data_IF_244450318091
#
_entry.id   IF_244450318091
#
_cell.length_a   1.000
_cell.length_b   1.000
_cell.length_c   1.000
_cell.angle_alpha   90.00
_cell.angle_beta   90.00
_cell.angle_gamma   90.00
#
_symmetry.space_group_name_H-M   'P 1'
#
loop_
_entity.id
_entity.type
_entity.pdbx_description
1 polymer ?
#
# COMPACT_ATOMS: atom_id res chain seq x y z
N UNK A 1 -14.43 10.46 -68.50
CA UNK A 1 -14.53 11.01 -67.67
C UNK A 1 -13.24 12.57 -67.98
N UNK A 2 -13.20 13.50 -67.24
CA UNK A 2 -12.79 14.70 -67.86
C UNK A 2 -10.95 14.82 -66.67
N UNK A 3 -10.30 15.37 -67.10
CA UNK A 3 -8.88 15.11 -66.13
C UNK A 3 -9.05 15.69 -65.42
N UNK A 4 -9.88 16.70 -64.77
CA UNK A 4 -9.81 17.44 -63.44
C UNK A 4 -10.14 16.26 -62.24
N UNK A 5 -11.45 15.05 -62.69
CA UNK A 5 -11.77 14.01 -62.09
C UNK A 5 -10.73 13.04 -61.47
N UNK A 6 -9.83 12.96 -62.89
CA UNK A 6 -8.37 12.05 -62.34
C UNK A 6 -7.70 12.20 -61.34
N UNK A 7 -7.27 13.98 -61.30
CA UNK A 7 -6.37 14.64 -60.72
C UNK A 7 -6.92 14.50 -59.44
N UNK A 8 -7.91 14.95 -59.14
CA UNK A 8 -8.75 14.87 -57.67
C UNK A 8 -8.59 13.62 -57.07
N UNK A 9 -9.28 12.31 -57.65
CA UNK A 9 -8.97 11.41 -57.11
C UNK A 9 -7.57 10.68 -56.74
N UNK A 10 -6.77 11.34 -57.76
CA UNK A 10 -5.28 10.75 -57.42
C UNK A 10 -5.09 11.44 -56.14
N UNK A 11 -5.04 12.92 -56.02
CA UNK A 11 -4.22 13.32 -54.29
C UNK A 11 -5.46 12.63 -53.27
N UNK A 12 -6.32 12.57 -53.64
CA UNK A 12 -7.56 12.07 -52.50
C UNK A 12 -6.84 10.29 -52.00
N UNK A 13 -6.93 9.80 -52.92
CA UNK A 13 -5.73 8.67 -52.91
C UNK A 13 -4.20 8.47 -52.43
N UNK A 14 -3.41 9.51 -52.54
CA UNK A 14 -2.36 9.85 -52.06
C UNK A 14 -2.28 10.31 -50.77
N UNK A 15 -3.32 10.98 -50.38
CA UNK A 15 -3.65 11.62 -48.77
C UNK A 15 -3.79 10.34 -47.73
N UNK A 16 -4.90 9.39 -48.53
CA UNK A 16 -5.17 8.57 -47.64
C UNK A 16 -4.31 7.40 -46.96
N UNK A 17 -3.22 7.48 -48.29
CA UNK A 17 -2.40 6.22 -47.96
C UNK A 17 -1.36 6.68 -47.03
N UNK A 18 -0.67 8.05 -47.54
CA UNK A 18 -0.22 9.07 -46.35
C UNK A 18 -0.45 8.87 -44.74
N UNK A 19 -2.21 8.60 -44.89
CA UNK A 19 -2.72 9.07 -43.28
C UNK A 19 -2.55 7.48 -42.71
N UNK A 20 -2.50 6.46 -43.34
CA UNK A 20 -2.56 5.16 -43.12
C UNK A 20 -1.37 4.43 -42.75
N UNK A 21 0.09 4.93 -43.55
CA UNK A 21 0.97 4.99 -43.04
C UNK A 21 1.15 5.35 -41.92
N UNK A 22 1.31 6.71 -41.39
CA UNK A 22 1.31 7.26 -40.36
C UNK A 22 0.33 6.97 -38.96
N UNK A 23 -0.74 6.36 -39.36
CA UNK A 23 -1.54 5.85 -38.60
C UNK A 23 -0.72 4.58 -38.17
N UNK A 24 -0.69 3.41 -38.88
CA UNK A 24 0.16 2.16 -38.56
C UNK A 24 1.75 2.63 -37.85
N UNK A 25 2.60 3.73 -38.31
CA UNK A 25 3.43 4.09 -37.25
C UNK A 25 3.63 4.69 -35.91
N UNK A 26 1.88 4.92 -36.00
CA UNK A 26 1.81 5.78 -34.75
C UNK A 26 1.10 4.36 -33.43
N UNK A 27 0.41 3.41 -33.98
CA UNK A 27 0.18 2.12 -33.32
C UNK A 27 0.98 1.43 -32.85
N UNK A 28 2.20 1.47 -33.89
CA UNK A 28 3.28 0.36 -33.60
C UNK A 28 4.22 1.17 -32.40
N UNK A 29 4.07 2.38 -32.40
CA UNK A 29 4.59 3.39 -31.22
C UNK A 29 3.93 3.50 -30.04
N UNK A 30 2.98 3.24 -29.85
CA UNK A 30 2.07 3.25 -28.76
C UNK A 30 2.09 1.74 -28.46
N UNK A 31 2.03 0.44 -28.88
CA UNK A 31 2.03 -0.61 -28.67
C UNK A 31 3.42 -0.82 -27.85
N UNK A 32 4.99 -0.39 -28.49
CA UNK A 32 5.93 -0.12 -27.97
C UNK A 32 5.84 0.74 -26.26
N UNK A 33 5.41 1.42 -26.56
CA UNK A 33 5.43 2.41 -24.91
C UNK A 33 4.73 1.62 -24.25
N UNK A 34 3.24 1.11 -24.50
CA UNK A 34 2.64 0.39 -23.74
C UNK A 34 3.62 -0.75 -23.08
N UNK A 35 4.77 -1.76 -23.55
CA UNK A 35 5.32 -2.82 -23.16
C UNK A 35 6.35 -2.00 -22.55
N UNK A 36 6.62 -0.69 -22.66
CA UNK A 36 7.86 -0.41 -21.96
C UNK A 36 7.36 0.17 -20.79
N UNK A 37 5.86 0.76 -20.60
CA UNK A 37 5.41 1.03 -19.17
C UNK A 37 5.07 -0.31 -18.57
N UNK A 38 4.30 -0.93 -19.12
CA UNK A 38 4.16 -2.36 -18.30
C UNK A 38 5.17 -2.68 -17.88
N UNK A 39 6.81 -3.00 -18.61
CA UNK A 39 8.07 -3.43 -17.51
C UNK A 39 8.49 -2.32 -16.33
N UNK A 40 8.37 -1.24 -16.89
CA UNK A 40 9.05 -0.04 -15.83
C UNK A 40 8.12 -0.74 -14.58
N UNK A 41 6.71 -0.71 -14.77
CA UNK A 41 5.69 -1.01 -13.73
C UNK A 41 6.08 -2.15 -12.85
N UNK A 42 6.82 -3.46 -13.69
CA UNK A 42 6.42 -4.44 -12.98
C UNK A 42 8.09 -4.22 -12.00
N UNK A 43 8.88 -3.58 -12.55
CA UNK A 43 10.38 -3.76 -11.88
C UNK A 43 10.05 -2.85 -11.02
N UNK A 44 8.86 -1.61 -10.77
CA UNK A 44 9.32 -0.90 -9.41
C UNK A 44 8.26 -1.65 -8.13
N UNK A 45 7.51 -2.64 -8.74
CA UNK A 45 6.08 -3.58 -7.81
C UNK A 45 6.80 -4.02 -6.44
N UNK A 46 8.63 -4.43 -6.66
CA UNK A 46 8.96 -5.38 -5.54
C UNK A 46 9.47 -4.20 -4.71
N UNK A 47 10.22 -3.34 -5.09
CA UNK A 47 10.64 -2.15 -4.19
C UNK A 47 9.52 -1.60 -3.68
N UNK A 48 8.66 -0.93 -4.30
CA UNK A 48 7.68 -0.38 -3.92
C UNK A 48 7.17 -0.92 -2.67
N UNK A 49 6.69 -2.26 -2.51
CA UNK A 49 6.02 -3.67 -1.86
C UNK A 49 7.23 -3.57 -0.85
N UNK A 50 8.56 -3.50 -0.58
CA UNK A 50 9.18 -3.84 0.25
C UNK A 50 9.84 -2.42 0.98
N UNK A 51 9.71 -1.18 0.54
CA UNK A 51 9.71 0.13 1.11
C UNK A 51 8.08 0.19 2.16
N UNK A 52 6.88 0.05 1.36
CA UNK A 52 5.98 -0.10 2.47
C UNK A 52 5.88 -1.01 3.12
N UNK A 53 6.37 -2.00 3.08
CA UNK A 53 6.27 -3.11 4.67
C UNK A 53 7.42 -2.46 5.42
N UNK A 54 8.34 -1.92 5.11
CA UNK A 54 9.53 -1.64 6.37
C UNK A 54 8.61 -0.02 6.78
N UNK A 55 7.84 0.59 6.04
CA UNK A 55 7.66 1.85 6.74
C UNK A 55 6.07 1.35 7.77
N UNK A 56 5.81 0.92 7.43
CA UNK A 56 4.53 -0.27 8.27
C UNK A 56 4.94 -0.77 9.21
N UNK A 57 6.40 -1.52 9.27
CA UNK A 57 6.74 -2.00 10.86
C UNK A 57 7.33 -1.07 11.66
N UNK A 58 8.25 0.41 10.83
CA UNK A 58 8.80 1.21 11.64
C UNK A 58 7.69 1.79 12.14
N UNK A 59 6.28 2.48 11.39
CA UNK A 59 5.43 3.01 12.38
C UNK A 59 4.92 1.95 13.37
N UNK A 60 4.80 0.93 13.34
CA UNK A 60 4.13 -0.05 14.10
C UNK A 60 4.99 -0.02 15.54
N UNK A 61 5.95 0.28 15.41
CA UNK A 61 7.38 -0.26 16.30
C UNK A 61 7.08 1.36 17.05
N UNK A 62 7.07 2.84 16.49
CA UNK A 62 6.84 3.93 16.96
C UNK A 62 5.95 4.33 17.62
N UNK A 63 4.81 3.58 17.34
CA UNK A 63 3.37 3.55 17.99
C UNK A 63 3.51 2.84 19.28
N UNK A 64 4.09 2.04 19.52
CA UNK A 64 3.92 0.71 20.29
C UNK A 64 3.23 1.06 22.02
N UNK A 65 4.71 1.94 22.15
CA UNK A 65 4.19 2.57 23.54
C UNK A 65 2.86 3.67 23.77
N UNK A 66 2.61 4.02 22.90
CA UNK A 66 1.52 5.04 23.02
C UNK A 66 0.92 4.26 22.82
N UNK A 67 0.43 2.91 22.80
CA UNK A 67 -0.74 2.10 22.55
C UNK A 67 -0.79 1.59 23.71
N UNK A 68 0.61 0.91 24.17
CA UNK A 68 0.40 0.18 25.50
C UNK A 68 0.41 1.42 27.01
N UNK A 69 0.64 2.72 26.21
CA UNK A 69 0.03 3.76 27.50
C UNK A 69 -1.52 3.90 27.18
N UNK A 70 -1.89 3.62 26.08
CA UNK A 70 -3.45 4.55 26.11
C UNK A 70 -4.81 3.51 25.99
N UNK A 71 -4.32 1.91 25.19
CA UNK A 71 -5.81 0.60 25.81
C UNK A 71 -6.28 0.25 26.82
N UNK A 72 -4.48 0.18 27.58
CA UNK A 72 -4.89 -0.55 29.40
C UNK A 72 -5.64 0.62 29.51
N UNK A 73 -5.95 2.04 29.30
CA UNK A 73 -6.92 2.81 30.36
C UNK A 73 -8.14 2.76 29.07
N UNK A 74 -8.50 2.72 28.36
CA UNK A 74 -9.62 2.17 27.33
C UNK A 74 -10.32 0.76 27.69
N UNK A 75 -9.36 -0.01 27.73
CA UNK A 75 -9.72 -1.59 28.23
C UNK A 75 -10.16 -1.53 29.86
N UNK A 76 -10.22 -0.47 30.80
CA UNK A 76 -10.33 -1.05 32.04
C UNK A 76 -9.44 -1.53 32.72
N UNK A 77 -8.16 -1.64 32.23
CA UNK A 77 -6.69 -2.38 32.78
C UNK A 77 -5.70 -1.45 33.41
N UNK A 78 -5.92 -0.60 34.31
CA UNK A 78 -5.14 0.45 34.95
C UNK A 78 -3.78 0.26 35.23
N UNK A 79 -3.40 -1.10 35.47
CA UNK A 79 -2.20 -1.59 36.50
C UNK A 79 -1.94 -2.06 35.19
N UNK A 80 -2.23 -2.01 33.85
CA UNK A 80 -1.08 -2.46 32.53
C UNK A 80 -0.48 -1.12 31.85
N UNK A 81 -0.83 0.07 32.36
CA UNK A 81 -0.56 1.17 32.04
C UNK A 81 0.24 1.36 31.33
N UNK A 82 1.67 1.60 30.13
CA UNK A 82 2.56 1.62 30.13
C UNK A 82 3.77 0.18 30.33
N UNK A 83 2.53 -0.93 29.93
CA UNK A 83 3.75 -1.91 30.44
C UNK A 83 3.98 -2.94 29.19
N UNK A 84 5.09 -2.98 29.02
CA UNK A 84 5.83 -3.68 27.24
C UNK A 84 4.80 -4.81 27.08
N UNK A 85 4.34 -5.70 28.35
CA UNK A 85 3.51 -6.98 28.16
C UNK A 85 2.18 -6.73 27.39
N UNK A 86 1.83 -5.45 27.76
CA UNK A 86 0.35 -5.22 27.37
C UNK A 86 -0.11 -6.10 25.72
N UNK A 87 -1.33 -6.22 25.75
CA UNK A 87 -1.66 -7.15 24.97
C UNK A 87 -3.44 -6.80 24.22
N UNK A 88 -4.05 -6.45 24.68
CA UNK A 88 -5.27 -6.12 24.75
C UNK A 88 -6.51 -6.49 23.72
N UNK A 89 -6.38 -7.40 23.29
CA UNK A 89 -6.83 -8.39 21.86
C UNK A 89 -7.96 -8.97 22.58
N UNK A 90 -9.15 -8.79 21.95
CA UNK A 90 -10.36 -9.77 22.24
C UNK A 90 -10.11 -10.68 21.11
N UNK A 91 -10.40 -12.44 21.41
CA UNK A 91 -10.77 -13.50 20.88
C UNK A 91 -11.63 -14.38 21.46
N UNK A 92 -12.17 -14.62 20.50
CA UNK A 92 -14.08 -14.94 21.00
C UNK A 92 -14.85 -14.66 22.14
N UNK A 93 -15.02 -13.36 22.34
CA UNK A 93 -15.64 -12.21 23.17
C UNK A 93 -14.80 -12.06 24.73
N UNK A 94 -13.58 -12.81 24.64
CA UNK A 94 -12.82 -12.36 26.02
C UNK A 94 -11.78 -11.50 25.44
N UNK A 95 -11.22 -10.59 26.69
CA UNK A 95 -10.01 -10.14 26.22
C UNK A 95 -9.18 -10.73 27.35
N UNK A 96 -7.97 -10.55 25.97
CA UNK A 96 -6.38 -10.78 26.64
C UNK A 96 -5.64 -9.84 26.74
N UNK A 97 -5.46 -9.76 27.99
CA UNK A 97 -4.68 -8.26 28.82
C UNK A 97 -3.65 -8.44 28.52
N UNK A 98 -2.42 -9.27 28.38
CA UNK A 98 -1.18 -9.57 28.63
C UNK A 98 -0.63 -10.52 28.88
N UNK A 99 0.96 -10.66 28.02
CA UNK A 99 1.00 -12.03 27.42
C UNK A 99 1.53 -12.88 29.33
N UNK A 100 1.85 -11.96 30.59
CA UNK A 100 2.28 -12.49 32.07
C UNK A 100 0.68 -12.58 32.29
N UNK A 101 -0.52 -11.70 32.31
CA UNK A 101 -1.15 -12.05 33.24
C UNK A 101 -2.68 -11.90 32.24
N UNK A 102 -3.14 -12.85 31.65
CA UNK A 102 -4.20 -13.11 30.14
C UNK A 102 -5.25 -12.65 30.75
N UNK A 103 -5.87 -12.73 31.83
CA UNK A 103 -7.25 -12.12 32.33
C UNK A 103 -6.80 -10.62 33.19
N UNK A 104 -5.83 -10.44 33.57
CA UNK A 104 -5.64 -8.66 34.23
C UNK A 104 -5.14 -9.42 35.35
N UNK A 105 -4.51 -8.86 36.26
CA UNK A 105 -3.50 -8.67 37.26
C UNK A 105 -4.60 -9.21 38.36
N UNK A 106 -6.16 -8.16 38.67
CA UNK A 106 -6.27 -7.93 39.39
C UNK A 106 -6.58 -7.70 40.51
N UNK A 107 -5.24 -6.63 41.10
CA UNK A 107 -4.70 -5.93 41.96
C UNK A 107 -3.93 -4.61 41.25
N UNK A 108 -4.11 -3.61 42.12
CA UNK A 108 -4.00 -2.36 41.81
C UNK A 108 -2.35 -1.70 41.04
N UNK A 109 -1.29 -2.82 40.97
CA UNK A 109 -0.12 -2.40 40.33
C UNK A 109 -0.19 -3.58 39.80
N UNK A 110 0.62 -4.45 38.85
CA UNK A 110 1.30 -4.98 38.26
C UNK A 110 2.84 -5.62 38.86
N UNK A 111 2.86 -7.03 39.09
CA UNK A 111 4.59 -7.49 39.54
C UNK A 111 4.98 -7.25 38.37
N UNK A 112 4.47 -8.19 37.42
CA UNK A 112 5.33 -8.00 36.09
C UNK A 112 5.37 -6.97 35.30
N UNK A 113 5.29 -5.64 36.08
CA UNK A 113 5.16 -4.85 35.38
C UNK A 113 6.63 -4.16 34.58
N UNK A 114 6.97 -4.13 33.62
CA UNK A 114 8.24 -3.21 32.96
C UNK A 114 7.94 -2.14 31.56
N UNK A 115 8.28 -1.92 31.27
CA UNK A 115 8.78 -0.48 30.42
C UNK A 115 9.24 -0.64 29.40
N UNK A 116 8.79 -0.04 28.27
CA UNK A 116 9.99 0.20 26.78
C UNK A 116 10.92 1.76 27.10
N UNK A 117 9.32 2.89 28.04
CA UNK A 117 10.38 4.11 28.26
C UNK A 117 11.58 3.73 29.21
N UNK A 118 12.74 4.57 28.52
CA UNK A 118 13.75 4.85 29.32
C UNK A 118 14.05 6.30 29.47
#
# INVERSE_FOLDING_TARGET
MNDWWKQFNGLVVETILAWDEQSQAWSQQFDRWDAELDQTLLELEVPLAETAAWVEGTLIALMQPLTQTLDPLVMEQPACVGCQHYHGQVYNDQIFVCAMHPYGVGLETCPDWETFWV
#
